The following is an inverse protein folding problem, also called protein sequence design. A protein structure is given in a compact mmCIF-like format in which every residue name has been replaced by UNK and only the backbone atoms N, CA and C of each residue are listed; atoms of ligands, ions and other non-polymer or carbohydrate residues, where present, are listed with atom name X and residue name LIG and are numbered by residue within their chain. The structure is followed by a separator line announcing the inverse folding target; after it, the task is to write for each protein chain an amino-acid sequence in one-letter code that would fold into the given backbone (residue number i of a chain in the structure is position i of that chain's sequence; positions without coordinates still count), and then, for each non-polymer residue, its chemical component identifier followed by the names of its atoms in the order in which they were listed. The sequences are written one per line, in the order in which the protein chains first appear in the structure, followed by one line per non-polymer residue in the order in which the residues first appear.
data_IF_931912325121
#
_entry.id   IF_931912325121
#
_cell.length_a   1.000
_cell.length_b   1.000
_cell.length_c   1.000
_cell.angle_alpha   90.00
_cell.angle_beta   90.00
_cell.angle_gamma   90.00
#
_symmetry.space_group_name_H-M   'P 1'
#
loop_
_entity.id
_entity.type
_entity.pdbx_description
1 polymer ?
#
# COMPACT_ATOMS: atom_id res chain seq x y z
N UNK A 1 0.68 32.86 -16.42
CA UNK A 1 2.28 32.71 -15.58
C UNK A 1 2.42 31.33 -15.03
N UNK A 2 3.75 30.63 -15.48
CA UNK A 2 3.82 29.54 -14.71
C UNK A 2 4.46 29.33 -13.38
N UNK A 3 3.40 29.11 -12.43
CA UNK A 3 3.36 28.66 -10.92
C UNK A 3 4.46 28.40 -10.22
N UNK A 4 5.52 27.39 -10.81
CA UNK A 4 7.05 27.26 -10.49
C UNK A 4 7.89 27.39 -11.29
N UNK A 5 9.23 28.13 -10.95
CA UNK A 5 10.64 28.03 -11.90
C UNK A 5 11.30 27.15 -11.47
N UNK A 6 11.68 26.25 -12.67
CA UNK A 6 13.06 25.07 -12.54
C UNK A 6 14.21 25.71 -11.35
N UNK A 7 14.67 24.70 -10.53
CA UNK A 7 16.04 24.67 -10.32
C UNK A 7 17.08 24.17 -10.28
N UNK A 8 16.98 22.68 -10.26
CA UNK A 8 17.92 21.67 -10.51
C UNK A 8 17.17 20.62 -10.81
N UNK A 9 17.83 19.53 -11.75
CA UNK A 9 17.38 18.41 -12.04
C UNK A 9 17.94 17.46 -10.92
N UNK A 10 16.74 16.84 -9.80
CA UNK A 10 17.21 15.89 -8.87
C UNK A 10 17.41 14.62 -9.19
N UNK A 11 16.64 13.99 -10.30
CA UNK A 11 17.11 12.71 -10.64
C UNK A 11 16.39 12.76 -12.17
N UNK A 12 16.18 11.34 -12.52
CA UNK A 12 15.37 11.22 -13.86
C UNK A 12 15.31 9.91 -14.22
N UNK A 13 14.26 9.10 -14.30
CA UNK A 13 14.11 7.05 -14.05
C UNK A 13 13.18 7.11 -15.23
N UNK A 14 12.57 6.01 -15.16
CA UNK A 14 11.47 5.15 -16.02
C UNK A 14 9.84 5.99 -15.72
N UNK A 15 10.19 6.58 -14.57
CA UNK A 15 8.38 6.98 -14.28
C UNK A 15 8.63 8.66 -14.37
N UNK A 16 9.50 8.99 -14.95
CA UNK A 16 9.47 10.47 -15.52
C UNK A 16 10.71 11.02 -14.79
N UNK A 17 11.06 12.74 -14.67
CA UNK A 17 11.97 13.42 -14.16
C UNK A 17 11.68 13.96 -12.67
N UNK A 18 12.58 14.67 -12.14
CA UNK A 18 12.10 14.97 -11.04
C UNK A 18 12.90 16.38 -10.62
N UNK A 19 12.59 17.71 -10.78
CA UNK A 19 13.41 19.01 -10.31
C UNK A 19 12.70 19.31 -9.21
N UNK A 20 14.02 20.04 -8.70
CA UNK A 20 14.61 20.62 -7.60
C UNK A 20 12.94 22.02 -8.45
N UNK A 21 12.00 23.04 -7.82
CA UNK A 21 11.04 24.09 -8.19
C UNK A 21 11.27 25.30 -7.07
N UNK A 22 10.66 26.38 -7.87
CA UNK A 22 11.03 27.14 -6.75
C UNK A 22 8.83 27.98 -7.21
N UNK A 23 7.96 27.40 -6.53
CA UNK A 23 6.97 28.18 -6.32
C UNK A 23 7.14 30.14 -5.95
N UNK A 24 6.44 30.00 -7.29
CA UNK A 24 6.66 31.77 -6.86
C UNK A 24 5.72 32.55 -5.85
N UNK A 25 5.12 31.74 -5.74
CA UNK A 25 3.71 32.38 -4.93
C UNK A 25 4.04 32.61 -3.11
N UNK A 26 4.64 31.22 -3.00
CA UNK A 26 5.31 31.52 -1.27
C UNK A 26 6.69 31.47 -1.12
N UNK A 27 7.50 31.33 -2.56
CA UNK A 27 8.82 31.87 -2.12
C UNK A 27 9.71 30.04 -1.54
N UNK A 28 8.81 29.37 -1.83
CA UNK A 28 9.59 27.89 -1.26
C UNK A 28 10.00 27.12 -2.15
N UNK A 29 10.92 26.30 -1.52
CA UNK A 29 10.73 25.01 -2.74
C UNK A 29 10.72 23.58 -2.63
N UNK A 30 10.24 22.94 -3.46
CA UNK A 30 9.57 21.47 -3.93
C UNK A 30 10.22 20.47 -4.40
N UNK A 31 9.64 19.54 -4.46
CA UNK A 31 10.38 18.69 -5.90
C UNK A 31 8.84 18.32 -6.63
N UNK A 32 9.70 18.33 -7.89
CA UNK A 32 8.15 18.41 -9.47
C UNK A 32 8.81 17.04 -9.70
N UNK A 33 7.48 16.00 -9.78
CA UNK A 33 7.79 15.28 -10.58
C UNK A 33 6.83 15.26 -11.36
N UNK A 34 7.62 15.01 -13.30
CA UNK A 34 6.87 15.16 -14.38
C UNK A 34 7.26 13.36 -15.17
N UNK A 35 5.79 13.32 -15.47
CA UNK A 35 5.80 12.14 -16.12
C UNK A 35 5.15 12.19 -17.23
N UNK A 36 6.02 11.62 -18.57
CA UNK A 36 5.19 11.63 -19.57
C UNK A 36 4.08 11.10 -20.23
N UNK A 37 2.65 11.05 -19.96
CA UNK A 37 1.61 9.93 -20.35
C UNK A 37 2.17 9.44 -21.81
N UNK A 38 2.46 9.67 -22.71
CA UNK A 38 2.60 8.95 -24.11
C UNK A 38 3.46 7.98 -23.84
N UNK A 39 5.16 8.59 -22.91
CA UNK A 39 6.21 7.65 -23.22
C UNK A 39 5.78 6.70 -22.18
N UNK A 40 5.38 6.98 -21.25
CA UNK A 40 4.79 6.08 -20.21
C UNK A 40 3.80 4.94 -21.01
N UNK A 41 2.77 5.23 -21.91
CA UNK A 41 2.34 4.54 -22.55
C UNK A 41 2.82 3.60 -23.65
N UNK A 42 3.51 4.22 -24.57
CA UNK A 42 4.52 3.46 -25.54
C UNK A 42 5.97 2.71 -25.20
N UNK A 43 5.76 2.60 -24.16
CA UNK A 43 7.43 2.22 -23.43
C UNK A 43 7.39 0.15 -23.56
N UNK A 44 5.93 -0.04 -23.71
CA UNK A 44 5.67 -1.58 -24.10
C UNK A 44 4.77 -2.01 -24.60
N UNK A 45 4.55 -2.44 -25.76
CA UNK A 45 3.03 -2.65 -26.73
C UNK A 45 2.19 -3.56 -25.97
N UNK A 46 2.62 -3.93 -24.78
CA UNK A 46 1.73 -5.04 -23.72
C UNK A 46 1.49 -4.46 -22.49
N UNK A 47 2.14 -3.26 -21.99
CA UNK A 47 2.01 -2.81 -20.47
C UNK A 47 1.35 -1.26 -20.01
N UNK A 48 0.92 -1.14 -21.44
CA UNK A 48 -0.26 0.10 -21.29
C UNK A 48 -1.07 0.21 -20.06
N UNK A 49 -1.92 -0.77 -19.52
CA UNK A 49 -2.76 -0.90 -18.07
C UNK A 49 -1.82 -0.65 -17.12
N UNK A 50 -0.63 -1.23 -16.81
CA UNK A 50 0.35 -1.09 -15.96
C UNK A 50 0.96 0.40 -15.17
N UNK A 51 1.12 0.74 -16.06
CA UNK A 51 1.83 2.61 -16.28
C UNK A 51 0.62 3.68 -15.72
N UNK A 52 -0.29 3.31 -16.04
CA UNK A 52 -1.74 3.95 -15.87
C UNK A 52 -2.40 3.57 -14.83
N UNK A 53 -2.28 2.65 -14.33
CA UNK A 53 -2.47 2.08 -12.83
C UNK A 53 -1.68 2.68 -12.22
N UNK A 54 -0.79 2.74 -11.93
CA UNK A 54 0.50 3.17 -11.06
C UNK A 54 0.25 5.12 -11.23
N UNK A 55 -0.12 5.83 -12.15
CA UNK A 55 -0.68 7.16 -12.06
C UNK A 55 -1.96 7.41 -10.74
N UNK A 56 -3.20 6.59 -11.18
CA UNK A 56 -4.36 5.89 -10.40
C UNK A 56 -3.96 5.82 -9.30
N UNK A 57 -3.12 4.83 -8.62
CA UNK A 57 -2.69 4.18 -7.40
C UNK A 57 -1.63 5.76 -6.67
N UNK A 58 -0.86 6.28 -7.78
CA UNK A 58 -0.39 7.67 -7.01
C UNK A 58 -0.99 8.46 -6.74
N UNK A 59 -2.24 9.03 -7.26
CA UNK A 59 -3.78 9.78 -7.22
C UNK A 59 -3.75 9.68 -5.77
N UNK A 60 -4.69 8.49 -5.65
CA UNK A 60 -5.40 7.81 -4.39
C UNK A 60 -4.43 7.82 -2.95
N UNK A 61 -3.01 8.07 -3.51
CA UNK A 61 -2.05 8.31 -2.31
C UNK A 61 -2.23 9.87 -1.66
N UNK A 62 -2.73 11.22 -2.56
CA UNK A 62 -2.65 12.37 -2.28
C UNK A 62 -3.57 13.12 -1.21
N UNK A 63 -3.85 12.03 -0.38
CA UNK A 63 -4.85 12.20 0.69
C UNK A 63 -4.03 11.75 1.96
N UNK A 64 -3.41 11.02 1.52
CA UNK A 64 -2.15 10.57 2.60
C UNK A 64 -1.75 11.51 3.64
N UNK A 65 -1.35 11.86 4.84
CA UNK A 65 -1.02 12.71 5.62
C UNK A 65 -0.31 11.97 6.96
N UNK A 66 1.19 11.78 6.84
CA UNK A 66 2.17 11.03 8.29
C UNK A 66 3.06 11.46 8.48
N UNK A 67 3.59 11.72 9.27
CA UNK A 67 5.22 12.36 9.56
C UNK A 67 6.09 11.57 8.65
N UNK A 68 5.98 10.22 8.21
CA UNK A 68 7.06 9.24 7.35
C UNK A 68 6.14 8.65 6.14
N UNK A 69 5.25 9.96 5.85
CA UNK A 69 5.04 9.57 4.15
C UNK A 69 4.94 10.43 3.99
N UNK A 70 5.83 11.01 2.53
CA UNK A 70 6.23 12.24 1.97
C UNK A 70 4.77 13.09 1.89
N UNK A 71 4.58 14.41 1.91
CA UNK A 71 3.42 15.65 2.22
C UNK A 71 3.24 15.46 0.41
N UNK A 72 2.27 15.47 0.18
CA UNK A 72 1.91 16.15 -1.45
C UNK A 72 1.21 17.29 -1.19
N UNK A 73 1.24 18.23 -2.37
CA UNK A 73 1.33 19.81 -2.35
C UNK A 73 0.27 19.37 -3.27
N UNK A 74 -0.09 19.59 -4.80
CA UNK A 74 -0.56 19.39 -5.63
C UNK A 74 -0.58 18.72 -7.09
N UNK A 75 -1.02 18.77 -7.49
CA UNK A 75 -1.32 17.76 -9.31
C UNK A 75 -1.56 18.70 -10.10
N UNK A 76 -1.23 18.43 -11.41
CA UNK A 76 -2.15 19.12 -12.48
C UNK A 76 -1.56 18.31 -14.02
N UNK A 77 -2.68 18.06 -14.91
CA UNK A 77 -2.20 17.80 -16.32
C UNK A 77 -1.65 18.84 -17.09
N UNK A 78 -0.67 18.55 -17.65
CA UNK A 78 -0.20 19.88 -18.87
C UNK A 78 -0.61 19.66 -20.18
N UNK A 79 -0.68 20.85 -20.80
CA UNK A 79 -1.05 20.43 -22.31
C UNK A 79 -0.59 19.84 -23.14
N UNK A 80 0.82 19.24 -22.94
CA UNK A 80 1.69 18.52 -23.84
C UNK A 80 1.87 17.11 -23.05
N UNK A 81 0.73 16.67 -22.52
CA UNK A 81 0.77 15.15 -22.27
C UNK A 81 1.37 14.96 -21.00
N UNK A 82 1.75 15.84 -20.02
CA UNK A 82 2.80 15.49 -18.51
C UNK A 82 1.88 15.23 -17.47
N UNK A 83 1.53 14.53 -16.80
CA UNK A 83 1.28 14.33 -15.42
C UNK A 83 2.38 15.02 -14.59
N UNK A 84 2.39 16.15 -13.99
CA UNK A 84 3.00 16.74 -12.75
C UNK A 84 2.61 16.72 -11.59
N UNK A 85 3.40 16.48 -10.40
CA UNK A 85 3.58 16.22 -9.15
C UNK A 85 3.67 17.00 -8.27
N UNK A 86 3.34 17.48 -7.58
CA UNK A 86 4.22 18.62 -6.31
C UNK A 86 3.93 17.74 -5.03
N UNK A 87 5.60 17.53 -4.49
CA UNK A 87 5.51 17.32 -2.96
C UNK A 87 6.47 18.48 -2.67
N UNK A 88 7.00 18.24 -0.81
CA UNK A 88 7.70 18.17 0.16
C UNK A 88 9.36 17.49 -0.38
N UNK A 89 10.25 19.02 -0.60
CA UNK A 89 11.92 18.70 -1.27
C UNK A 89 12.29 17.99 -0.25
N UNK A 90 12.79 17.29 -0.20
CA UNK A 90 14.02 16.06 0.65
C UNK A 90 15.43 17.00 0.43
N UNK A 91 16.37 16.93 0.87
CA UNK A 91 17.39 16.79 1.36
C UNK A 91 18.32 15.76 -0.14
N UNK A 92 17.92 14.21 0.16
CA UNK A 92 18.58 13.65 -0.42
C UNK A 92 17.37 12.26 -0.39
N UNK A 93 17.80 11.04 -1.00
CA UNK A 93 17.49 9.40 -0.84
C UNK A 93 17.83 8.70 0.31
N UNK A 94 17.57 7.76 0.73
CA UNK A 94 18.46 6.99 1.89
C UNK A 94 20.09 6.28 0.65
N UNK A 95 19.28 6.40 -0.43
CA UNK A 95 20.54 5.68 -1.14
C UNK A 95 21.98 6.77 -1.22
N UNK A 96 21.32 7.34 -1.57
CA UNK A 96 22.68 9.01 -1.30
C UNK A 96 22.95 9.29 -0.13
N UNK A 97 22.09 9.55 0.78
CA UNK A 97 22.70 9.43 2.03
C UNK A 97 23.46 8.67 2.74
N UNK A 98 23.40 7.22 2.59
CA UNK A 98 23.94 6.02 2.96
C UNK A 98 25.50 6.14 2.41
N UNK A 99 25.29 6.65 0.74
CA UNK A 99 26.78 6.65 0.11
C UNK A 99 27.74 7.54 0.85
N UNK A 100 27.15 9.16 0.82
CA UNK A 100 27.79 10.16 1.47
C UNK A 100 28.22 9.44 3.18
N UNK A 101 27.82 8.62 3.30
CA UNK A 101 28.23 7.74 4.89
C UNK A 101 29.49 7.11 4.81
N UNK A 102 29.31 6.34 3.71
CA UNK A 102 30.61 5.02 3.27
C UNK A 102 31.24 6.15 2.88
N UNK A 103 31.18 7.08 2.17
CA UNK A 103 32.78 8.07 1.45
C UNK A 103 32.96 8.62 2.49
N UNK A 104 32.85 8.97 3.73
CA UNK A 104 33.07 10.00 4.85
C UNK A 104 33.51 9.07 6.12
N UNK A 105 33.77 7.57 5.73
CA UNK A 105 33.96 6.47 6.77
C UNK A 105 33.06 6.76 8.08
N UNK A 106 32.07 7.11 7.82
CA UNK A 106 31.03 7.02 9.15
C UNK A 106 30.47 5.65 9.21
N UNK A 107 30.44 4.97 9.62
CA UNK A 107 29.55 3.93 10.27
C UNK A 107 28.67 4.16 11.09
N UNK A 108 27.27 3.82 10.57
CA UNK A 108 25.66 4.21 11.76
C UNK A 108 26.28 3.24 12.85
N UNK A 109 25.54 3.64 13.82
CA UNK A 109 25.37 2.54 14.98
C UNK A 109 24.23 1.96 15.24
N UNK A 110 23.72 1.38 16.10
CA UNK A 110 22.64 0.20 16.25
C UNK A 110 21.80 1.29 16.10
N UNK A 111 22.03 2.34 17.31
CA UNK A 111 20.63 3.04 17.17
C UNK A 111 19.98 3.79 16.00
N UNK A 112 21.06 4.21 15.22
CA UNK A 112 21.09 5.06 14.02
C UNK A 112 19.98 3.82 13.08
N UNK A 113 20.42 2.53 12.77
CA UNK A 113 19.64 2.01 12.24
C UNK A 113 18.24 1.51 12.62
N UNK A 114 18.41 1.43 13.63
CA UNK A 114 16.78 1.41 14.59
C UNK A 114 15.46 2.81 14.25
N UNK A 115 16.30 3.68 14.59
CA UNK A 115 15.51 4.72 14.41
C UNK A 115 14.91 5.12 12.78
N UNK A 116 15.73 4.52 12.09
CA UNK A 116 15.54 4.80 10.14
C UNK A 116 14.74 3.63 10.05
N UNK A 117 14.92 2.54 10.86
CA UNK A 117 14.12 1.72 10.38
C UNK A 117 12.48 1.69 11.19
N UNK A 118 12.27 2.27 12.59
CA UNK A 118 11.23 2.26 12.93
C UNK A 118 10.24 3.51 11.88
N UNK A 119 11.10 4.45 11.45
CA UNK A 119 10.39 5.65 11.13
C UNK A 119 9.63 5.12 9.32
N UNK A 120 10.56 3.83 8.87
CA UNK A 120 10.23 3.08 7.98
C UNK A 120 8.85 2.20 7.89
N UNK A 121 8.80 1.77 8.85
CA UNK A 121 8.21 0.27 9.83
C UNK A 121 6.54 1.81 10.24
N UNK A 122 6.73 2.69 10.60
CA UNK A 122 5.85 3.48 10.91
C UNK A 122 4.94 4.04 9.44
N UNK A 123 5.68 4.37 8.53
CA UNK A 123 5.43 4.78 7.12
C UNK A 123 4.60 3.64 6.54
N UNK A 124 5.40 2.78 6.60
CA UNK A 124 4.59 1.08 6.33
C UNK A 124 3.15 0.44 6.79
N UNK A 125 3.10 0.88 7.78
CA UNK A 125 1.83 0.56 9.01
C UNK A 125 0.38 1.41 8.36
N UNK A 126 1.75 2.85 8.49
CA UNK A 126 0.03 3.77 7.90
C UNK A 126 -0.50 3.07 6.52
N UNK A 127 0.11 2.87 5.87
CA UNK A 127 -0.02 2.37 4.38
C UNK A 127 -1.18 0.87 4.77
N UNK A 128 -0.49 0.24 4.93
CA UNK A 128 -1.11 -1.24 5.66
C UNK A 128 -2.14 -1.07 5.85
N UNK A 129 -2.57 -0.51 7.09
CA UNK A 129 -3.43 0.31 7.73
C UNK A 129 -5.05 1.15 7.16
N UNK A 130 -4.56 1.86 5.49
CA UNK A 130 -5.40 2.30 5.02
C UNK A 130 -5.61 0.77 3.40
N UNK A 131 -5.19 -0.31 3.75
CA UNK A 131 -5.51 -1.26 2.61
C UNK A 131 -4.69 -0.66 1.31
N UNK A 132 -3.64 0.03 1.55
CA UNK A 132 -2.44 0.38 0.72
C UNK A 132 -1.31 -0.32 1.32
N UNK A 133 -0.61 -1.38 -0.03
CA UNK A 133 0.70 -1.34 -0.48
C UNK A 133 1.72 -1.07 -0.78
N UNK A 134 2.77 -0.47 -0.43
CA UNK A 134 3.75 0.03 -1.52
C UNK A 134 4.74 -0.43 -2.99
N UNK A 135 4.59 -1.90 -3.05
CA UNK A 135 5.13 -2.75 -3.49
C UNK A 135 6.11 -2.41 -3.86
N UNK A 136 6.77 -1.47 -3.86
CA UNK A 136 8.28 -1.00 -4.53
C UNK A 136 9.20 -0.03 -2.97
N UNK A 137 9.37 -0.53 -2.00
CA UNK A 137 10.32 -0.31 -1.01
C UNK A 137 11.18 -0.54 -1.28
N UNK A 138 12.17 0.43 -0.78
CA UNK A 138 13.69 0.48 -1.93
C UNK A 138 14.43 1.82 -0.83
N UNK A 139 15.79 1.73 -0.84
CA UNK A 139 16.26 2.88 -0.55
C UNK A 139 16.19 4.10 -1.61
N UNK A 140 15.72 4.12 -2.54
CA UNK A 140 15.65 5.04 -3.51
C UNK A 140 14.16 5.75 -3.45
N UNK A 141 13.52 5.02 -2.92
CA UNK A 141 11.94 5.44 -2.64
C UNK A 141 11.78 5.56 -0.75
N UNK A 142 12.92 6.07 0.13
CA UNK A 142 12.69 6.66 1.47
C UNK A 142 13.61 8.11 1.26
N UNK A 143 13.00 8.74 0.99
CA UNK A 143 13.08 10.19 0.87
C UNK A 143 13.86 10.77 2.63
N UNK A 144 14.86 12.12 2.85
CA UNK A 144 15.94 12.18 3.99
C UNK A 144 15.37 13.56 4.15
N UNK A 145 15.17 14.02 5.38
CA UNK A 145 15.04 15.78 5.47
C UNK A 145 16.00 15.55 7.16
N UNK A 146 16.16 17.12 7.29
CA UNK A 146 16.73 17.48 8.52
C UNK A 146 18.18 16.93 8.82
N UNK A 147 19.09 17.08 8.16
CA UNK A 147 20.31 16.29 8.20
C UNK A 147 20.33 14.89 8.60
N UNK A 148 19.29 14.08 8.39
CA UNK A 148 19.54 12.43 8.37
C UNK A 148 18.68 12.17 9.53
N UNK A 149 17.98 13.08 10.11
CA UNK A 149 16.86 12.84 11.11
C UNK A 149 15.52 12.35 10.94
N UNK A 150 14.80 12.75 9.67
CA UNK A 150 13.62 12.13 9.31
C UNK A 150 14.05 11.76 8.35
N UNK A 151 12.82 10.19 8.05
CA UNK A 151 13.00 9.93 6.54
C UNK A 151 11.14 9.38 6.13
N UNK A 152 10.76 9.95 5.37
CA UNK A 152 9.81 9.57 4.57
C UNK A 152 9.57 8.83 3.41
N UNK A 153 8.65 7.97 3.13
CA UNK A 153 8.06 6.97 2.03
C UNK A 153 7.66 7.94 1.06
N UNK A 154 8.31 7.89 -0.51
CA UNK A 154 7.48 8.28 -1.44
C UNK A 154 7.33 6.91 -3.00
N UNK A 155 7.12 8.05 -3.73
CA UNK A 155 6.58 6.82 -5.20
C UNK A 155 5.35 5.68 -4.73
N UNK A 156 4.63 5.82 -4.06
CA UNK A 156 3.57 4.36 -4.25
C UNK A 156 2.91 4.02 -5.12
N UNK A 157 2.94 4.89 -6.61
CA UNK A 157 2.59 4.56 -7.62
C UNK A 157 2.78 3.25 -8.07
N UNK A 158 3.95 2.30 -7.96
CA UNK A 158 4.41 1.21 -8.72
C UNK A 158 4.02 -0.19 -8.61
N UNK A 159 2.44 -0.54 -8.61
CA UNK A 159 2.49 -1.52 -8.70
C UNK A 159 2.12 -2.23 -10.07
N UNK A 160 3.10 -3.55 -9.93
CA UNK A 160 2.93 -4.67 -11.31
C UNK A 160 4.06 -4.22 -12.29
N UNK A 161 5.42 -4.09 -12.78
CA UNK A 161 6.00 -4.78 -13.87
C UNK A 161 6.58 -3.98 -14.49
N UNK A 162 7.47 -2.94 -14.74
CA UNK A 162 8.02 -3.12 -16.24
C UNK A 162 9.45 -3.87 -16.28
N UNK A 163 9.25 -4.88 -16.83
CA UNK A 163 10.43 -5.30 -17.44
C UNK A 163 11.28 -4.26 -18.45
N UNK A 164 12.85 -4.35 -18.23
CA UNK A 164 13.42 -4.06 -19.29
C UNK A 164 13.88 -2.43 -18.94
N UNK A 165 13.96 -1.46 -18.42
CA UNK A 165 14.74 -0.29 -18.80
C UNK A 165 16.06 -0.84 -17.97
N UNK A 166 17.32 -0.09 -18.64
CA UNK A 166 18.66 -0.25 -18.13
C UNK A 166 19.22 -0.20 -16.64
N UNK A 167 17.87 0.47 -16.14
CA UNK A 167 17.88 1.12 -14.75
C UNK A 167 17.37 0.07 -14.16
N UNK A 168 16.36 -0.71 -14.06
CA UNK A 168 15.92 -1.65 -13.37
C UNK A 168 16.09 -2.74 -12.89
N UNK A 169 17.40 -3.21 -12.48
CA UNK A 169 17.51 -4.36 -12.25
C UNK A 169 18.33 -4.44 -10.56
N UNK A 170 18.52 -2.90 -9.88
CA UNK A 170 18.25 -2.68 -8.72
C UNK A 170 17.11 -2.59 -7.87
N UNK A 171 15.85 -2.63 -8.26
CA UNK A 171 14.58 -2.15 -8.33
C UNK A 171 14.03 -3.76 -7.49
N UNK A 172 14.60 -4.13 -8.47
CA UNK A 172 14.50 -6.21 -8.62
C UNK A 172 14.75 -7.11 -6.97
N UNK A 173 16.03 -6.18 -6.54
CA UNK A 173 16.73 -6.91 -6.10
C UNK A 173 15.88 -6.56 -3.91
N UNK A 174 15.17 -5.78 -4.02
CA UNK A 174 14.19 -5.48 -2.85
C UNK A 174 12.44 -6.41 -3.07
N UNK A 175 12.18 -6.97 -4.13
CA UNK A 175 10.77 -7.86 -4.70
C UNK A 175 10.97 -8.95 -3.49
N UNK A 176 9.86 -9.01 -2.86
CA UNK A 176 9.34 -10.48 -2.63
C UNK A 176 9.33 -11.45 -3.76
N UNK A 177 9.59 -12.78 -3.05
CA UNK A 177 9.51 -13.96 -3.96
C UNK A 177 8.15 -13.98 -4.43
N UNK A 178 7.02 -13.77 -3.86
CA UNK A 178 5.44 -13.67 -3.97
C UNK A 178 5.05 -12.89 -5.09
N UNK A 179 5.42 -11.60 -5.26
CA UNK A 179 5.55 -11.07 -6.32
C UNK A 179 5.57 -11.20 -7.88
N UNK A 180 6.91 -12.08 -8.22
CA UNK A 180 7.03 -12.76 -8.98
C UNK A 180 6.06 -13.85 -9.44
N UNK A 181 4.87 -14.40 -8.52
CA UNK A 181 4.02 -15.66 -9.26
C UNK A 181 2.95 -14.73 -9.20
N UNK A 182 2.24 -14.55 -10.65
CA UNK A 182 0.84 -13.39 -11.18
C UNK A 182 -0.13 -13.77 -10.46
N UNK A 183 -0.02 -15.28 -9.99
CA UNK A 183 -1.39 -15.96 -9.84
C UNK A 183 -1.38 -16.57 -8.66
N UNK A 184 -1.21 -15.28 -7.78
CA UNK A 184 -1.39 -15.24 -5.78
C UNK A 184 -1.71 -13.72 -5.50
N UNK A 185 -2.74 -13.98 -4.73
CA UNK A 185 -3.18 -12.63 -4.48
C UNK A 185 -2.20 -12.18 -3.45
N UNK A 186 -1.79 -10.80 -3.65
CA UNK A 186 -0.48 -10.07 -2.36
C UNK A 186 -0.29 -9.97 -1.53
N UNK A 187 -0.20 -10.22 -0.43
CA UNK A 187 -0.65 -9.57 1.52
C UNK A 187 0.24 -8.35 1.32
N UNK A 188 0.08 -7.30 2.27
CA UNK A 188 1.10 -6.08 2.82
C UNK A 188 2.48 -6.98 3.54
N UNK A 189 2.91 -8.36 3.27
CA UNK A 189 3.85 -8.64 3.98
C UNK A 189 4.95 -8.65 2.90
N UNK A 190 4.93 -8.85 1.67
CA UNK A 190 5.78 -7.88 0.64
C UNK A 190 6.67 -6.93 0.65
N UNK A 191 5.86 -6.01 1.76
CA UNK A 191 6.48 -4.97 2.10
C UNK A 191 8.01 -5.16 2.78
N UNK A 192 7.27 -5.70 3.86
CA UNK A 192 8.29 -6.59 5.60
C UNK A 192 9.48 -7.00 4.43
N UNK A 193 9.51 -8.03 3.44
CA UNK A 193 10.22 -8.27 3.07
C UNK A 193 11.24 -7.36 2.27
N UNK A 194 10.51 -6.35 1.82
CA UNK A 194 11.65 -5.30 1.51
C UNK A 194 12.02 -4.50 2.08
N UNK A 195 11.50 -4.67 3.38
CA UNK A 195 12.22 -3.41 4.55
C UNK A 195 13.28 -4.66 4.97
N UNK A 196 13.01 -6.12 5.21
CA UNK A 196 14.32 -6.68 5.34
C UNK A 196 15.39 -6.53 5.00
N UNK A 197 15.62 -6.72 3.68
CA UNK A 197 16.61 -6.28 2.69
C UNK A 197 17.27 -4.86 2.92
N UNK A 198 15.97 -3.66 3.51
CA UNK A 198 16.24 -2.62 3.69
C UNK A 198 17.64 -2.46 4.81
N UNK A 199 16.83 -3.23 5.96
CA UNK A 199 17.81 -3.51 7.01
C UNK A 199 18.93 -4.08 6.83
N UNK A 200 19.32 -5.19 5.68
CA UNK A 200 20.39 -5.56 5.63
C UNK A 200 21.49 -4.78 5.07
N UNK A 201 20.58 -3.74 3.95
CA UNK A 201 21.31 -2.61 3.30
C UNK A 201 21.91 -1.71 4.55
N UNK A 202 21.43 -1.32 5.37
CA UNK A 202 21.84 -0.29 6.53
C UNK A 202 22.85 -1.37 7.50
N UNK A 203 22.57 -2.05 7.47
CA UNK A 203 23.64 -3.03 8.07
C UNK A 203 25.00 -2.74 7.57
N UNK A 204 24.80 -3.47 6.39
CA UNK A 204 26.20 -4.09 5.55
C UNK A 204 27.14 -2.98 4.05
N UNK A 205 26.03 -1.98 3.72
CA UNK A 205 25.86 -1.23 2.70
C UNK A 205 26.12 -1.96 1.71
N UNK A 206 25.69 -3.58 1.30
CA UNK A 206 25.64 -4.48 0.48
C UNK A 206 23.98 -4.93 0.13
N UNK A 207 23.59 -5.25 -1.12
CA UNK A 207 22.57 -5.91 -1.36
C UNK A 207 23.20 -7.11 -1.62
N UNK A 208 24.00 -7.68 -1.65
CA UNK A 208 24.46 -9.13 -2.20
C UNK A 208 24.96 -9.84 -0.70
N UNK A 209 24.56 -11.52 -0.26
CA UNK A 209 24.59 -12.50 0.50
C UNK A 209 25.52 -12.83 -0.12
N UNK A 210 26.63 -13.21 0.52
CA UNK A 210 27.59 -14.42 -0.09
C UNK A 210 27.58 -13.82 -1.71
N UNK A 211 27.77 -12.88 -2.38
CA UNK A 211 27.77 -13.23 -3.45
C UNK A 211 26.77 -12.96 -4.65
N UNK A 212 25.44 -13.68 -3.73
CA UNK A 212 24.25 -13.63 -4.24
C UNK A 212 23.20 -12.27 -3.77
N UNK A 213 22.48 -12.07 -5.17
CA UNK A 213 21.33 -11.20 -4.33
C UNK A 213 20.04 -11.34 -3.37
N UNK A 214 19.91 -10.97 -2.66
CA UNK A 214 19.16 -11.91 -1.43
C UNK A 214 17.81 -11.86 -1.90
N UNK A 215 17.24 -11.10 -2.68
CA UNK A 215 16.17 -11.92 -3.63
C UNK A 215 15.86 -13.05 -4.65
N UNK A 216 17.15 -13.44 -4.99
CA UNK A 216 17.55 -14.35 -5.67
C UNK A 216 17.45 -15.77 -5.02
N UNK A 217 17.83 -15.49 -3.46
CA UNK A 217 17.92 -16.74 -2.47
C UNK A 217 16.65 -17.39 -2.03
N UNK A 218 16.45 -18.77 -3.10
CA UNK A 218 15.04 -18.64 -3.13
C UNK A 218 14.65 -19.95 -2.25
N UNK A 219 16.34 -20.52 -2.38
CA UNK A 219 16.32 -21.93 -1.82
C UNK A 219 16.88 -22.57 -0.21
N UNK A 220 15.26 -22.38 0.34
CA UNK A 220 14.61 -22.31 1.52
C UNK A 220 15.55 -21.39 2.97
N UNK A 221 14.81 -21.63 4.17
CA UNK A 221 15.17 -20.49 4.93
C UNK A 221 16.11 -20.18 5.08
N UNK A 222 16.46 -18.47 4.65
CA UNK A 222 17.21 -17.63 4.40
C UNK A 222 17.58 -17.87 6.09
N UNK A 223 18.75 -18.09 6.87
CA UNK A 223 19.58 -17.74 7.28
C UNK A 223 21.13 -16.52 7.18
N UNK A 224 20.80 -15.31 6.99
CA UNK A 224 21.84 -14.70 6.98
C UNK A 224 22.30 -14.30 8.72
N UNK A 225 23.73 -14.13 8.46
CA UNK A 225 24.76 -13.59 9.39
C UNK A 225 24.74 -12.44 9.14
N UNK A 226 25.08 -11.39 10.28
CA UNK A 226 25.64 -10.33 10.61
C UNK A 226 27.18 -10.60 11.53
N UNK A 227 27.91 -9.29 10.96
CA UNK A 227 28.87 -8.96 11.33
C UNK A 227 28.96 -8.56 13.36
N UNK A 228 29.27 -8.52 13.95
CA UNK A 228 29.38 -9.21 15.38
C UNK A 228 28.56 -7.15 15.79
N UNK A 229 29.56 -6.20 15.01
CA UNK A 229 29.32 -4.93 15.25
C UNK A 229 26.99 -4.79 15.40
N UNK A 230 26.29 -5.36 14.35
CA UNK A 230 25.07 -5.40 13.96
C UNK A 230 24.57 -6.42 14.22
N UNK A 231 25.23 -7.71 15.41
CA UNK A 231 24.50 -8.90 15.53
C UNK A 231 23.24 -9.03 16.25
N UNK A 232 22.78 -7.68 16.52
CA UNK A 232 21.54 -8.15 17.22
C UNK A 232 20.55 -7.66 16.52
N UNK A 233 20.80 -7.52 15.22
CA UNK A 233 19.43 -7.33 14.43
C UNK A 233 19.08 -8.54 13.46
N UNK A 234 20.47 -9.79 13.84
CA UNK A 234 20.27 -11.04 12.80
C UNK A 234 18.96 -11.78 12.95
N UNK A 235 18.09 -11.87 14.62
CA UNK A 235 16.62 -12.58 14.55
C UNK A 235 15.52 -11.90 13.71
N UNK A 236 15.66 -10.70 14.15
CA UNK A 236 14.55 -9.90 13.02
C UNK A 236 14.61 -9.97 11.49
N UNK A 237 15.70 -10.01 11.04
CA UNK A 237 16.55 -10.04 9.57
C UNK A 237 15.54 -10.89 9.42
N UNK A 238 16.17 -12.17 10.00
CA UNK A 238 15.36 -13.40 9.35
C UNK A 238 14.10 -14.07 9.35
N UNK A 239 13.22 -13.21 10.31
CA UNK A 239 12.15 -13.04 10.36
C UNK A 239 11.47 -12.64 9.32
N UNK A 240 12.09 -11.00 8.85
CA UNK A 240 11.59 -10.80 7.41
C UNK A 240 11.67 -10.97 6.07
N UNK A 241 12.68 -11.78 6.36
CA UNK A 241 12.78 -12.82 5.21
C UNK A 241 12.61 -14.11 4.99
N UNK A 242 11.66 -14.59 5.42
CA UNK A 242 10.79 -15.61 5.68
C UNK A 242 10.45 -15.95 4.01
N UNK A 243 10.47 -17.25 3.04
CA UNK A 243 10.07 -16.92 1.88
C UNK A 243 8.79 -17.12 1.80
N UNK A 244 8.22 -17.88 2.69
CA UNK A 244 6.84 -18.31 2.98
C UNK A 244 5.95 -16.90 3.96
N UNK A 245 5.05 -16.14 2.77
CA UNK A 245 4.17 -15.34 4.11
C UNK A 245 3.43 -14.99 4.66
N UNK A 246 3.15 -16.43 5.09
CA UNK A 246 2.48 -16.75 5.77
C UNK A 246 3.33 -17.14 7.40
N UNK A 247 4.97 -17.56 6.95
CA UNK A 247 5.72 -17.62 8.29
C UNK A 247 6.37 -16.16 8.71
N UNK A 248 6.66 -15.29 7.61
CA UNK A 248 6.59 -14.30 7.80
C UNK A 248 6.17 -13.34 8.43
N UNK A 249 7.20 -12.43 10.10
CA UNK A 249 6.64 -11.79 10.54
C UNK A 249 5.97 -10.31 9.78
N UNK A 250 4.70 -10.34 10.73
CA UNK A 250 3.79 -8.65 9.99
C UNK A 250 4.74 -7.49 10.49
N UNK A 251 3.90 -6.50 9.84
CA UNK A 251 5.05 -4.53 10.10
C UNK A 251 4.55 -3.98 11.45
N UNK A 252 3.21 -4.98 12.37
CA UNK A 252 3.35 -4.28 13.34
C UNK A 252 4.39 -5.03 14.40
N UNK A 253 4.58 -6.39 14.28
CA UNK A 253 5.35 -7.56 14.91
C UNK A 253 7.14 -7.08 15.06
N UNK A 254 6.73 -6.28 13.79
CA UNK A 254 8.93 -6.18 13.04
C UNK A 254 9.19 -4.58 13.80
N UNK A 255 8.24 -3.78 14.16
CA UNK A 255 7.89 -2.40 14.76
C UNK A 255 8.04 -2.98 16.11
N UNK A 256 7.51 -3.61 17.15
CA UNK A 256 7.94 -4.08 18.27
C UNK A 256 9.08 -4.51 18.58
N UNK A 257 10.04 -5.53 18.12
CA UNK A 257 10.64 -6.11 17.88
C UNK A 257 12.00 -4.90 18.12
N UNK A 258 11.94 -3.89 16.99
CA UNK A 258 12.73 -2.84 16.80
C UNK A 258 12.61 -2.15 17.99
N UNK A 259 11.42 -1.55 18.71
CA UNK A 259 11.20 -1.02 19.57
C UNK A 259 12.24 -1.90 21.12
N UNK A 260 11.91 -3.01 21.08
CA UNK A 260 12.68 -4.21 22.61
C UNK A 260 13.92 -3.64 21.91
N UNK A 261 14.22 -3.57 20.49
CA UNK A 261 15.69 -3.39 20.55
C UNK A 261 16.18 -2.08 20.72
N UNK A 262 15.96 -1.21 20.46
CA UNK A 262 15.81 0.06 21.25
C UNK A 262 15.30 0.35 22.76
N UNK A 263 15.26 -0.21 23.40
CA UNK A 263 14.53 -0.54 24.58
C UNK A 263 13.59 0.57 25.11
N UNK A 264 12.86 0.91 24.05
CA UNK A 264 11.88 1.80 24.33
C UNK A 264 10.19 1.16 24.51
N UNK A 265 9.40 2.46 25.00
CA UNK A 265 8.09 1.69 25.06
C UNK A 265 7.27 1.22 23.82
N UNK A 266 7.07 -0.05 23.47
CA UNK A 266 6.33 0.41 22.49
C UNK A 266 4.98 1.06 22.13
N UNK A 267 4.49 1.01 23.49
CA UNK A 267 3.60 2.11 23.42
C UNK A 267 3.31 3.61 23.36
N UNK A 268 4.71 4.59 23.10
CA UNK A 268 5.47 5.84 22.43
C UNK A 268 4.57 5.68 21.54
N UNK A 269 4.04 4.53 20.62
CA UNK A 269 4.56 4.33 19.07
C UNK A 269 2.27 4.62 18.97
N UNK A 270 2.27 5.73 17.94
CA UNK A 270 0.79 5.53 17.81
C UNK A 270 0.19 4.55 16.98
N UNK A 271 0.98 3.79 15.70
CA UNK A 271 1.00 3.10 15.23
C UNK A 271 0.65 1.38 15.74
N UNK A 272 1.38 1.58 16.57
CA UNK A 272 1.27 0.06 17.87
C UNK A 272 -0.13 0.22 18.78
N UNK A 273 -0.24 1.52 18.88
CA UNK A 273 -1.24 1.54 20.15
C UNK A 273 -2.87 1.48 18.65
N UNK A 274 -3.06 1.80 17.69
CA UNK A 274 -3.43 1.37 17.06
C UNK A 274 -4.15 0.31 16.54
N UNK A 275 -2.88 -0.45 16.06
CA UNK A 275 -2.65 -1.67 16.31
C UNK A 275 -3.09 -2.87 17.28
N UNK A 276 -2.43 -2.60 18.56
CA UNK A 276 -2.68 -3.52 19.81
C UNK A 276 -4.46 -3.35 20.16
N UNK A 277 -4.91 -1.78 19.89
CA UNK A 277 -6.49 -1.46 20.04
C UNK A 277 -6.86 -2.57 18.81
N UNK A 278 -6.23 -2.83 18.13
CA UNK A 278 -7.06 -3.33 16.94
C UNK A 278 -6.57 -4.62 16.82
N UNK A 279 -5.63 -5.39 17.55
CA UNK A 279 -5.19 -6.68 17.79
C UNK A 279 -5.84 -7.45 18.92
N UNK A 280 -6.63 -6.81 20.17
CA UNK A 280 -6.97 -6.76 21.11
C UNK A 280 -8.38 -6.77 20.71
N UNK A 281 -8.88 -5.91 19.87
CA UNK A 281 -10.03 -6.03 18.80
C UNK A 281 -10.12 -7.22 17.65
N UNK A 282 -8.57 -7.83 17.33
CA UNK A 282 -8.37 -9.22 16.68
C UNK A 282 -8.69 -10.59 16.89
N UNK A 283 -9.39 -10.15 18.43
CA UNK A 283 -9.91 -11.85 18.77
C UNK A 283 -11.79 -11.42 18.14
N UNK A 284 -11.58 -11.18 17.09
CA UNK A 284 -12.68 -10.70 16.12
C UNK A 284 -12.76 -12.23 14.88
N UNK A 285 -12.11 -13.16 15.34
CA UNK A 285 -12.39 -14.43 14.52
C UNK A 285 -14.32 -14.90 14.08
N UNK A 286 -14.14 -14.34 12.94
CA UNK A 286 -15.49 -14.32 12.27
C UNK A 286 -15.53 -15.94 12.12
N UNK A 287 -16.77 -16.66 12.80
CA UNK A 287 -16.78 -17.80 12.46
C UNK A 287 -18.20 -18.34 11.03
N UNK A 288 -18.20 -17.13 10.47
CA UNK A 288 -19.10 -17.43 9.68
C UNK A 288 -18.82 -17.45 8.64
N UNK A 289 -19.15 -19.02 7.97
CA UNK A 289 -18.78 -18.83 6.17
C UNK A 289 -19.52 -19.12 4.93
N UNK A 290 -19.56 -18.83 3.88
CA UNK A 290 -20.57 -18.73 2.81
C UNK A 290 -21.08 -20.33 2.59
N UNK A 291 -22.09 -20.94 2.22
CA UNK A 291 -22.53 -22.02 1.72
C UNK A 291 -22.33 -22.37 -0.10
N UNK A 292 -21.81 -20.86 -0.59
CA UNK A 292 -21.15 -21.44 -1.74
C UNK A 292 -19.95 -21.10 -1.73
N UNK A 293 -19.84 -22.77 -2.96
CA UNK A 293 -18.46 -23.04 -2.71
C UNK A 293 -17.75 -22.07 -3.29
N UNK A 294 -17.64 -21.25 -4.90
CA UNK A 294 -16.85 -20.27 -5.11
C UNK A 294 -16.50 -19.54 -4.51
N UNK A 295 -17.60 -18.49 -3.64
CA UNK A 295 -17.63 -17.92 -3.05
C UNK A 295 -16.41 -18.13 -1.93
N UNK A 296 -16.34 -19.01 -1.35
CA UNK A 296 -15.15 -19.90 -0.35
C UNK A 296 -14.23 -19.66 -1.00
N UNK A 297 -13.81 -20.03 -2.05
CA UNK A 297 -12.65 -20.63 -3.40
C UNK A 297 -12.15 -18.92 -3.38
N UNK A 298 -12.86 -17.64 -3.42
CA UNK A 298 -12.56 -16.64 -3.99
C UNK A 298 -12.13 -16.27 -2.55
N UNK A 299 -13.08 -16.53 -1.44
CA UNK A 299 -12.24 -15.59 -0.34
C UNK A 299 -10.79 -15.99 0.32
N UNK A 300 -10.62 -17.07 0.01
CA UNK A 300 -9.33 -17.94 0.67
C UNK A 300 -8.79 -17.73 -0.39
N UNK A 301 -8.68 -17.35 -1.34
CA UNK A 301 -7.61 -16.60 -2.60
C UNK A 301 -7.38 -15.34 -1.94
N UNK A 302 -8.22 -14.32 -1.79
CA UNK A 302 -8.07 -13.48 -1.15
C UNK A 302 -7.49 -13.10 0.22
N UNK A 303 -7.44 -14.06 0.68
CA UNK A 303 -6.87 -14.33 2.45
C UNK A 303 -8.13 -13.68 3.28
N UNK A 304 -7.32 -13.21 4.76
CA UNK A 304 -8.47 -12.47 5.48
C UNK A 304 -8.41 -10.96 5.32
N UNK A 305 -9.94 -10.52 5.52
CA UNK A 305 -9.78 -9.28 5.39
C UNK A 305 -9.49 -8.63 6.69
N UNK A 306 -8.69 -7.74 6.35
CA UNK A 306 -8.10 -6.51 7.19
C UNK A 306 -8.77 -5.81 7.81
N UNK A 307 -9.69 -6.09 8.96
CA UNK A 307 -10.57 -5.45 9.52
C UNK A 307 -9.26 -4.24 10.61
N UNK A 308 -8.22 -4.62 10.90
CA UNK A 308 -7.42 -3.78 11.76
C UNK A 308 -6.85 -2.39 11.08
N UNK A 309 -7.19 -2.40 9.48
CA UNK A 309 -6.32 -1.29 8.88
C UNK A 309 -6.97 0.00 9.27
N UNK A 310 -8.32 -0.16 9.37
CA UNK A 310 -9.04 1.14 9.22
C UNK A 310 -9.32 2.54 9.78
N UNK A 311 -9.29 3.36 10.05
CA UNK A 311 -8.89 4.96 10.72
C UNK A 311 -10.13 5.41 10.59
N UNK A 312 -11.38 4.57 9.88
CA UNK A 312 -12.64 5.39 9.50
C UNK A 312 -13.50 4.71 10.01
N UNK A 313 -13.60 3.83 12.15
CA UNK A 313 -14.93 3.40 12.36
C UNK A 313 -15.26 4.58 12.82
N UNK A 314 -16.75 5.27 13.06
CA UNK A 314 -16.99 6.67 13.66
C UNK A 314 -17.19 5.89 15.12
N UNK A 315 -17.13 6.78 15.97
CA UNK A 315 -17.14 6.49 17.33
C UNK A 315 -18.66 6.31 17.28
N UNK A 316 -18.46 5.20 18.47
CA UNK A 316 -19.87 5.03 19.25
C UNK A 316 -19.59 3.92 20.50
N UNK A 317 -19.70 4.77 21.89
CA UNK A 317 -19.34 4.66 23.18
C UNK A 317 -20.17 3.00 23.37
N UNK A 318 -21.11 2.80 22.46
CA UNK A 318 -21.98 2.04 23.07
C UNK A 318 -21.87 -0.06 22.18
N UNK A 319 -20.27 0.31 21.06
CA UNK A 319 -20.48 -0.87 20.67
C UNK A 319 -19.90 -2.07 21.42
N UNK A 320 -19.92 -3.22 20.67
CA UNK A 320 -20.12 -4.38 22.01
C UNK A 320 -19.57 -5.02 20.29
N UNK A 321 -18.39 -6.35 20.44
CA UNK A 321 -19.03 -7.55 19.37
C UNK A 321 -20.23 -8.30 19.73
N UNK A 322 -20.82 -8.79 19.11
CA UNK A 322 -21.64 -9.54 19.29
C UNK A 322 -21.22 -11.15 18.59
N UNK A 323 -20.81 -12.25 19.44
CA UNK A 323 -20.36 -13.80 19.07
C UNK A 323 -22.05 -14.28 18.94
N UNK A 324 -23.38 -13.95 18.49
CA UNK A 324 -24.39 -14.56 17.90
C UNK A 324 -24.74 -14.39 16.64
N UNK A 325 -24.52 -15.22 16.08
CA UNK A 325 -25.19 -14.91 14.72
C UNK A 325 -26.30 -13.98 14.32
N UNK A 326 -26.46 -13.35 14.10
CA UNK A 326 -27.81 -12.51 13.67
C UNK A 326 -28.37 -13.21 12.80
N UNK A 327 -29.80 -14.28 12.66
CA UNK A 327 -30.22 -14.82 11.40
C UNK A 327 -31.04 -13.09 11.69
N UNK A 328 -31.16 -12.71 9.89
CA UNK A 328 -32.21 -11.72 9.38
C UNK A 328 -33.51 -12.02 8.96
N UNK A 329 -34.43 -11.65 8.39
CA UNK A 329 -35.97 -12.32 8.20
C UNK A 329 -35.41 -12.89 6.96
N UNK A 330 -34.83 -12.36 5.83
CA UNK A 330 -34.37 -12.77 4.83
C UNK A 330 -33.63 -14.15 4.89
N UNK A 331 -33.34 -14.74 6.15
CA UNK A 331 -32.39 -16.01 5.51
C UNK A 331 -30.74 -15.45 5.79
N UNK A 332 -30.62 -14.09 5.89
CA UNK A 332 -29.22 -13.53 5.68
C UNK A 332 -28.27 -13.60 7.59
N UNK A 333 -27.35 -13.89 7.69
CA UNK A 333 -26.56 -13.94 8.77
C UNK A 333 -25.47 -12.86 8.74
N UNK A 334 -25.14 -12.17 10.02
CA UNK A 334 -24.22 -11.16 10.02
C UNK A 334 -23.62 -12.02 11.67
N UNK A 335 -22.03 -11.54 11.75
CA UNK A 335 -21.46 -12.03 12.82
C UNK A 335 -20.43 -10.92 12.43
N UNK A 336 -20.43 -9.91 13.99
CA UNK A 336 -19.26 -8.64 13.66
C UNK A 336 -19.99 -7.99 15.36
N UNK A 337 -19.49 -6.59 15.28
CA UNK A 337 -19.89 -5.59 16.17
C UNK A 337 -21.06 -5.00 15.76
N UNK A 338 -21.86 -4.74 16.96
CA UNK A 338 -23.32 -4.12 17.21
C UNK A 338 -23.15 -3.05 18.10
N UNK A 339 -24.25 -2.36 17.77
CA UNK A 339 -24.59 -1.20 18.56
C UNK A 339 -25.14 -1.92 20.10
N UNK A 340 -25.00 -1.89 20.99
CA UNK A 340 -25.22 -2.65 22.26
C UNK A 340 -26.73 -2.32 22.30
N UNK A 341 -27.31 -0.69 22.23
CA UNK A 341 -28.49 -0.52 22.41
C UNK A 341 -29.79 -0.76 21.17
N UNK A 342 -29.56 -0.73 19.70
CA UNK A 342 -30.41 -1.52 19.01
C UNK A 342 -29.98 -2.37 18.33
N UNK A 343 -29.49 -3.17 18.77
CA UNK A 343 -28.64 -4.66 18.31
C UNK A 343 -28.38 -4.51 16.72
N UNK A 344 -28.39 -3.16 16.03
CA UNK A 344 -27.93 -3.25 14.86
C UNK A 344 -26.28 -3.20 14.44
N UNK A 345 -26.05 -3.86 13.35
CA UNK A 345 -24.54 -3.78 13.16
C UNK A 345 -24.04 -2.54 13.01
N UNK A 346 -22.80 -2.06 13.40
CA UNK A 346 -22.00 -1.05 13.62
C UNK A 346 -20.91 -1.42 14.38
N UNK A 347 -20.25 -1.48 13.08
CA UNK A 347 -18.38 -1.13 13.68
C UNK A 347 -18.16 -2.46 12.00
N UNK A 348 -17.03 -3.60 12.64
CA UNK A 348 -16.66 -4.71 11.92
C UNK A 348 -17.70 -5.78 11.58
N UNK A 349 -17.92 -6.28 10.76
CA UNK A 349 -18.70 -7.51 10.73
C UNK A 349 -18.60 -8.36 8.96
N UNK A 350 -18.78 -9.41 8.96
CA UNK A 350 -19.03 -9.94 8.05
C UNK A 350 -20.84 -10.36 8.03
N UNK A 351 -21.59 -9.89 6.90
CA UNK A 351 -22.97 -10.27 6.31
C UNK A 351 -22.95 -11.75 5.42
N UNK A 352 -23.28 -12.39 5.48
CA UNK A 352 -23.08 -13.47 4.33
C UNK A 352 -25.08 -13.46 3.87
N UNK A 353 -25.25 -13.15 3.10
CA UNK A 353 -26.58 -13.44 2.08
C UNK A 353 -27.41 -14.86 1.89
N UNK A 354 -28.55 -15.08 1.72
CA UNK A 354 -28.82 -16.53 1.52
C UNK A 354 -28.71 -16.98 0.23
N UNK A 355 -28.19 -16.48 -0.55
CA UNK A 355 -27.51 -16.72 -1.99
C UNK A 355 -26.30 -16.98 -1.96
N UNK A 356 -25.46 -16.83 -0.83
CA UNK A 356 -23.49 -17.09 -0.30
C UNK A 356 -22.96 -15.96 -0.61
N UNK A 357 -23.74 -14.71 -1.06
CA UNK A 357 -22.62 -13.29 -1.44
C UNK A 357 -21.72 -13.44 0.54
N UNK A 358 -20.65 -12.55 0.69
CA UNK A 358 -19.76 -12.32 1.36
C UNK A 358 -19.64 -11.22 1.15
N UNK A 359 -19.93 -10.21 2.42
CA UNK A 359 -20.06 -9.09 2.55
C UNK A 359 -19.40 -8.62 4.36
N UNK A 360 -17.56 -8.32 3.76
CA UNK A 360 -16.48 -8.39 4.71
C UNK A 360 -17.02 -6.80 4.78
N UNK A 361 -16.53 -5.84 5.88
CA UNK A 361 -16.43 -4.58 5.90
C UNK A 361 -16.79 -4.00 7.63
N UNK A 362 -16.77 -2.34 7.39
CA UNK A 362 -17.21 -1.24 8.27
C UNK A 362 -18.69 -1.00 8.09
N UNK A 363 -19.34 -1.08 9.49
CA UNK A 363 -21.10 -0.89 9.12
C UNK A 363 -20.95 0.55 10.31
N UNK A 364 -22.18 1.12 9.87
CA UNK A 364 -23.04 2.32 10.52
C UNK A 364 -24.07 2.40 10.40
N UNK A 365 -24.59 2.20 11.34
CA UNK A 365 -26.17 2.80 11.62
C UNK A 365 -27.22 1.72 10.94
N UNK A 366 -26.58 0.25 10.57
CA UNK A 366 -27.09 -1.08 9.85
C UNK A 366 -26.72 -0.86 8.59
N UNK A 367 -25.65 0.13 8.28
CA UNK A 367 -25.58 0.50 6.75
C UNK A 367 -23.91 0.14 6.41
N UNK A 368 -22.99 -0.21 5.46
CA UNK A 368 -22.23 -0.24 4.95
C UNK A 368 -21.44 0.94 4.70
N UNK A 369 -20.38 1.51 5.63
CA UNK A 369 -19.57 2.67 5.51
C UNK A 369 -18.31 2.60 5.63
N UNK A 370 -17.65 3.20 4.81
CA UNK A 370 -15.96 2.71 5.33
C UNK A 370 -15.37 1.61 4.18
N UNK A 371 -14.40 1.27 4.01
CA UNK A 371 -13.83 0.09 3.16
C UNK A 371 -14.09 -1.19 3.22
N UNK A 372 -14.42 -1.92 2.64
CA UNK A 372 -15.54 -3.18 2.88
C UNK A 372 -14.90 -4.29 1.04
N UNK A 373 -15.07 -5.10 1.37
CA UNK A 373 -15.21 -6.38 0.77
C UNK A 373 -16.59 -7.05 0.28
N UNK A 374 -16.94 -7.27 -0.53
CA UNK A 374 -17.80 -8.16 -1.59
C UNK A 374 -17.46 -9.21 -2.39
N UNK A 375 -17.87 -10.64 -1.89
CA UNK A 375 -17.36 -11.63 -2.99
C UNK A 375 -18.70 -11.82 -3.40
N UNK A 376 -19.60 -11.25 -4.47
CA UNK A 376 -20.72 -11.84 -5.34
C UNK A 376 -20.99 -13.20 -5.19
N UNK A 377 -22.20 -13.51 -4.99
CA UNK A 377 -22.97 -15.03 -5.76
C UNK A 377 -22.48 -15.59 -6.81
N UNK A 378 -22.13 -14.81 -8.10
CA UNK A 378 -21.94 -14.82 -9.24
C UNK A 378 -20.42 -15.19 -9.60
N UNK A 379 -19.63 -14.94 -8.65
CA UNK A 379 -18.12 -15.09 -8.49
C UNK A 379 -17.38 -13.01 -8.88
N UNK A 380 -18.31 -12.36 -8.95
CA UNK A 380 -17.59 -10.86 -9.13
C UNK A 380 -17.53 -10.94 -8.09
N UNK A 381 -16.30 -9.66 -7.40
CA UNK A 381 -16.07 -8.81 -6.02
C UNK A 381 -15.57 -7.69 -6.26
N UNK A 382 -15.90 -6.78 -5.20
CA UNK A 382 -15.19 -5.83 -4.85
C UNK A 382 -14.49 -5.50 -3.89
N UNK A 383 -13.59 -4.31 -4.03
CA UNK A 383 -12.43 -4.56 -2.60
C UNK A 383 -12.38 -2.98 -3.02
N UNK A 384 -13.12 -2.14 -1.65
CA UNK A 384 -13.42 -0.52 -2.53
C UNK A 384 -14.26 0.48 -0.98
N UNK A 385 -13.89 1.31 -1.30
CA UNK A 385 -15.12 2.23 -0.07
C UNK A 385 -16.35 2.24 -0.17
N UNK A 386 -16.91 2.76 0.86
CA UNK A 386 -18.69 2.53 0.75
C UNK A 386 -19.05 3.86 1.35
N UNK A 387 -20.00 4.47 1.53
CA UNK A 387 -20.78 5.18 2.22
C UNK A 387 -22.23 5.44 2.14
N UNK A 388 -22.69 4.52 3.46
CA UNK A 388 -24.54 3.73 3.35
C UNK A 388 -24.62 3.48 2.06
N UNK A 389 -23.80 1.78 2.32
CA UNK A 389 -24.20 0.96 1.44
C UNK A 389 -23.82 1.12 -0.24
N UNK A 390 -24.05 2.28 -0.38
CA UNK A 390 -23.08 2.09 -2.19
C UNK A 390 -21.49 2.68 -1.84
N UNK A 391 -21.00 1.96 -2.88
CA UNK A 391 -19.88 2.52 -3.21
C UNK A 391 -19.23 3.79 -3.70
N UNK A 392 -18.71 4.36 -2.81
CA UNK A 392 -18.32 5.90 -2.75
C UNK A 392 -16.67 6.02 -2.23
N UNK A 393 -15.98 6.45 -3.33
CA UNK A 393 -14.66 6.44 -2.93
C UNK A 393 -13.55 6.04 -4.07
N UNK A 394 -12.39 5.46 -3.45
CA UNK A 394 -11.61 4.67 -4.66
C UNK A 394 -12.18 2.97 -4.44
N UNK A 395 -12.33 2.20 -5.25
CA UNK A 395 -12.32 0.76 -5.45
C UNK A 395 -11.76 0.23 -6.42
N UNK A 396 -12.00 -1.50 -6.29
CA UNK A 396 -11.59 -1.88 -7.36
C UNK A 396 -12.78 -3.11 -7.85
N UNK A 397 -13.16 -3.34 -9.28
CA UNK A 397 -14.65 -3.89 -9.25
C UNK A 397 -13.83 -5.33 -10.05
N UNK A 398 -14.18 -6.34 -9.88
CA UNK A 398 -13.55 -7.75 -10.85
C UNK A 398 -15.09 -8.23 -11.02
N UNK A 399 -14.99 -8.48 -12.49
CA UNK A 399 -16.27 -9.27 -12.63
C UNK A 399 -15.32 -11.23 -13.22
N UNK A 400 -16.14 -11.83 -12.91
CA UNK A 400 -16.16 -13.18 -13.16
C UNK A 400 -15.96 -13.67 -14.53
N UNK A 401 -15.83 -13.10 -15.56
CA UNK A 401 -15.68 -12.77 -17.00
C UNK A 401 -14.11 -12.83 -16.77
N UNK A 402 -12.94 -12.10 -16.31
CA UNK A 402 -11.66 -11.48 -15.87
C UNK A 402 -11.69 -10.16 -16.41
N UNK A 403 -12.59 -9.29 -16.64
CA UNK A 403 -12.96 -7.53 -16.46
C UNK A 403 -12.90 -7.34 -15.38
N UNK A 404 -12.10 -6.24 -15.27
CA UNK A 404 -11.76 -5.45 -13.98
C UNK A 404 -12.14 -3.89 -14.68
N UNK A 405 -12.01 -3.08 -12.96
CA UNK A 405 -12.39 -1.66 -13.02
C UNK A 405 -11.35 -1.39 -11.90
N UNK A 406 -10.80 -0.58 -11.78
CA UNK A 406 -9.89 0.17 -10.76
C UNK A 406 -10.23 1.66 -10.92
N UNK A 407 -10.81 2.85 -9.79
CA UNK A 407 -11.02 3.85 -9.85
C UNK A 407 -12.27 4.61 -9.09
N UNK A 408 -12.04 5.62 -9.32
CA UNK A 408 -13.31 5.99 -8.10
C UNK A 408 -14.97 5.65 -8.53
N UNK A 409 -15.56 6.17 -7.54
CA UNK A 409 -16.72 5.06 -7.07
C UNK A 409 -17.64 6.83 -7.08
N UNK A 410 -19.03 6.85 -7.20
CA UNK A 410 -19.91 7.78 -6.71
C UNK A 410 -21.51 7.48 -6.89
N UNK A 411 -21.89 7.07 -5.63
CA UNK A 411 -23.29 6.71 -5.37
C UNK A 411 -23.10 5.15 -6.44
N UNK A 412 -22.66 4.54 -6.12
CA UNK A 412 -22.22 3.42 -7.12
C UNK A 412 -22.14 3.18 -8.72
N UNK A 413 -21.79 4.43 -8.76
CA UNK A 413 -21.25 4.65 -10.03
C UNK A 413 -20.11 4.89 -10.53
N UNK A 414 -19.26 4.82 -12.10
CA UNK A 414 -17.50 4.99 -11.96
C UNK A 414 -17.94 6.19 -12.14
N UNK A 415 -17.02 7.49 -11.60
CA UNK A 415 -16.47 8.53 -11.23
C UNK A 415 -15.37 8.74 -11.46
N UNK A 416 -15.34 10.33 -12.01
CA UNK A 416 -13.15 10.57 -12.18
C UNK A 416 -12.51 9.76 -12.48
N UNK A 417 -11.47 9.73 -12.08
CA UNK A 417 -10.09 9.26 -13.08
C UNK A 417 -10.14 7.82 -12.69
N UNK A 418 -10.82 6.52 -13.80
CA UNK A 418 -10.63 5.60 -13.41
C UNK A 418 -10.15 4.76 -14.61
N UNK A 419 -9.73 3.01 -14.50
CA UNK A 419 -9.32 2.40 -15.60
C UNK A 419 -9.78 0.89 -15.60
N UNK A 420 -10.44 0.78 -16.86
CA UNK A 420 -11.10 -0.15 -17.03
C UNK A 420 -10.25 -1.15 -18.22
N UNK A 421 -10.34 -2.71 -17.99
CA UNK A 421 -9.81 -3.80 -18.73
C UNK A 421 -11.07 -4.51 -18.87
N UNK A 422 -11.17 -4.63 -20.39
CA UNK A 422 -12.12 -5.79 -20.63
C UNK A 422 -11.45 -6.81 -20.92
N UNK A 423 -12.68 -7.87 -21.05
CA UNK A 423 -12.93 -9.52 -21.19
C UNK A 423 -11.91 -9.47 -22.40
N UNK A 424 -12.07 -8.72 -23.52
CA UNK A 424 -11.58 -8.80 -25.10
C UNK A 424 -9.46 -8.43 -24.59
N UNK A 425 -9.53 -7.79 -24.02
CA UNK A 425 -8.09 -7.34 -23.47
C UNK A 425 -7.99 -5.93 -23.70
N UNK A 426 -9.25 -4.83 -24.10
CA UNK A 426 -9.26 -3.75 -24.60
C UNK A 426 -8.79 -2.94 -23.57
N UNK A 427 -8.36 -1.75 -23.28
CA UNK A 427 -8.42 -1.11 -22.06
C UNK A 427 -8.83 0.36 -22.49
N UNK A 428 -8.93 1.12 -21.21
CA UNK A 428 -9.62 2.58 -20.92
C UNK A 428 -9.02 3.40 -19.83
N UNK A 429 -8.37 4.22 -20.16
CA UNK A 429 -7.71 5.37 -18.91
C UNK A 429 -8.62 6.33 -19.36
N UNK A 430 -9.42 6.97 -18.25
CA UNK A 430 -9.66 8.36 -18.36
C UNK A 430 -10.40 9.02 -17.13
N UNK A 431 -11.67 10.03 -17.34
CA UNK A 431 -12.21 10.17 -16.98
C UNK A 431 -13.49 9.61 -16.84
N UNK A 432 -14.25 9.34 -15.87
CA UNK A 432 -15.42 8.63 -16.06
C UNK A 432 -16.84 9.66 -15.15
N UNK A 433 -17.91 9.38 -15.66
CA UNK A 433 -18.95 10.14 -15.14
C UNK A 433 -19.99 9.13 -15.64
N UNK A 434 -20.55 9.61 -14.21
CA UNK A 434 -21.77 8.09 -14.43
C UNK A 434 -22.02 7.15 -15.40
N UNK A 435 -20.29 6.48 -14.72
CA UNK A 435 -20.44 4.90 -15.82
C UNK A 435 -20.53 5.34 -17.39
N UNK A 436 -19.98 6.19 -17.98
CA UNK A 436 -19.33 6.96 -19.28
C UNK A 436 -18.15 7.40 -19.16
N UNK A 437 -17.51 7.32 -19.76
CA UNK A 437 -16.39 7.78 -20.56
C UNK A 437 -16.26 9.41 -20.51
N UNK A 438 -15.94 10.06 -20.04
CA UNK A 438 -15.74 11.61 -20.25
C UNK A 438 -14.45 12.26 -20.49
N UNK A 439 -14.30 13.59 -21.05
CA UNK A 439 -12.72 14.06 -20.63
C UNK A 439 -11.89 13.25 -21.80
N UNK A 440 -10.99 13.45 -21.60
CA UNK A 440 -9.88 12.56 -21.74
C UNK A 440 -9.63 11.39 -21.83
N UNK A 441 -9.14 10.56 -22.41
CA UNK A 441 -8.87 9.63 -22.04
C UNK A 441 -8.20 8.53 -23.05
N UNK A 442 -7.60 7.90 -23.20
CA UNK A 442 -6.79 6.53 -23.78
C UNK A 442 -7.28 5.20 -24.20
N UNK A 443 -7.53 5.37 -25.43
CA UNK A 443 -8.31 3.39 -25.81
C UNK A 443 -6.71 2.80 -25.93
N UNK A 444 -6.46 1.66 -25.26
CA UNK A 444 -5.57 0.71 -25.64
C UNK A 444 -5.52 -0.74 -26.42
#
# INVERSE_FOLDING_TARGET
MYKYTEDVLLGQGGFGTVLKVLNKEDSKYYAMKIQKLKDLMTASDENYSTQILCIIREINTFKLNHPNITKFHESYFTHDDKFVIITELAESNLTQYKKKLVENKIKMTNAQITDIMIQIMKGTIYLHNRNIMHRDLSPDNILVFDDGQKFKLCDFGLSQQTQSSKSTVGKQNYKAPEIVDNNKGYTPKVDVWSAGIILYYLCTSKEKYKGKVISTLTDGPLDIKLDDDQKQFEPLLNKMLRFDPNERIDSIQVLSELCDIKQESVIQHREIREAKNNLDRNHFDLTIESMNDSVREIVAKLGEFNYGAIDNIHSNPDRIFNPQILSKDDGAIYEGEVDKKSKIPDGRGRYIYKNGTVCDGLWKDNLKNGFGRDVYANGDYYLGEYKDDRREGFGRYYWNDGQFYEGYHLNDKQEGLGYIRYRNGDQYLGQWANDKFQGVGVHL
#
